data_IF_799983824372
#
_entry.id   IF_799983824372
#
_cell.length_a   1.000
_cell.length_b   1.000
_cell.length_c   1.000
_cell.angle_alpha   90.00
_cell.angle_beta   90.00
_cell.angle_gamma   90.00
#
_symmetry.space_group_name_H-M   'P 1'
#
loop_
_entity.id
_entity.type
_entity.pdbx_description
1 polymer ?
#
# COMPACT_ATOMS: atom_id res chain seq x y z
N UNK A 1 23.81 -36.76 54.81
CA UNK A 1 24.30 -36.42 53.31
C UNK A 1 23.20 -36.33 52.31
N UNK A 2 22.91 -35.01 52.31
CA UNK A 2 21.48 -35.03 51.17
C UNK A 2 22.42 -34.16 49.99
N UNK A 3 21.89 -35.03 48.70
CA UNK A 3 21.89 -34.78 47.29
C UNK A 3 20.54 -34.12 46.92
N UNK A 4 20.83 -32.14 46.46
CA UNK A 4 19.74 -31.43 46.14
C UNK A 4 19.24 -31.67 44.52
N UNK A 5 18.70 -31.83 43.43
CA UNK A 5 18.89 -31.80 42.28
C UNK A 5 17.33 -30.48 41.90
N UNK A 6 18.55 -29.56 41.75
CA UNK A 6 17.36 -28.67 41.88
C UNK A 6 18.24 -28.16 40.05
N UNK A 7 16.63 -28.32 38.71
CA UNK A 7 16.30 -28.30 37.80
C UNK A 7 16.17 -26.80 37.43
N UNK A 8 17.20 -26.11 36.85
CA UNK A 8 16.48 -24.76 35.98
C UNK A 8 16.32 -24.65 34.64
N UNK A 9 15.18 -24.45 35.02
CA UNK A 9 14.15 -24.09 33.74
C UNK A 9 14.59 -22.99 33.41
N UNK A 10 15.29 -22.07 32.16
CA UNK A 10 15.55 -20.86 31.85
C UNK A 10 14.03 -20.57 31.08
N UNK A 11 13.38 -19.67 31.64
CA UNK A 11 12.25 -18.53 30.99
C UNK A 11 13.15 -17.50 30.36
N UNK A 12 13.48 -17.68 28.89
CA UNK A 12 13.80 -16.33 28.03
C UNK A 12 12.42 -15.59 28.03
N UNK A 13 12.75 -14.34 28.95
CA UNK A 13 11.40 -13.54 28.33
C UNK A 13 12.36 -12.74 27.29
N UNK A 14 11.35 -12.83 26.27
CA UNK A 14 11.56 -12.14 24.71
C UNK A 14 10.89 -10.50 25.25
N UNK A 15 11.42 -9.69 25.89
CA UNK A 15 11.23 -8.13 26.15
C UNK A 15 11.22 -7.21 24.89
N UNK A 16 9.83 -7.28 23.92
CA UNK A 16 9.75 -6.44 22.72
C UNK A 16 9.55 -4.67 23.63
N UNK A 17 10.55 -4.19 22.70
CA UNK A 17 10.88 -2.77 22.78
C UNK A 17 9.92 -2.42 22.06
N UNK A 18 8.70 -1.47 22.33
CA UNK A 18 7.64 -1.08 21.46
C UNK A 18 7.90 0.62 21.45
N UNK A 19 8.35 1.06 20.17
CA UNK A 19 8.32 2.11 20.15
C UNK A 19 7.35 2.95 20.02
N UNK A 20 6.71 3.63 21.69
CA UNK A 20 5.57 4.84 22.32
C UNK A 20 5.60 5.70 22.09
N UNK A 21 6.85 6.52 21.55
CA UNK A 21 6.63 8.02 20.87
C UNK A 21 7.21 8.27 19.75
N UNK A 22 6.40 9.13 18.83
CA UNK A 22 6.87 9.65 17.64
C UNK A 22 6.89 11.12 17.52
N UNK A 23 8.39 11.47 16.57
CA UNK A 23 8.31 12.84 16.22
C UNK A 23 7.69 12.77 14.91
N UNK A 24 7.39 14.00 14.38
CA UNK A 24 7.35 13.93 13.12
C UNK A 24 8.61 14.64 12.73
N UNK A 25 8.98 14.79 11.67
CA UNK A 25 10.16 14.91 10.79
C UNK A 25 9.88 16.43 10.12
N UNK A 26 11.00 17.32 11.01
CA UNK A 26 10.69 18.70 10.47
C UNK A 26 10.71 19.53 9.24
N UNK A 27 10.82 18.66 8.22
CA UNK A 27 10.51 18.98 6.88
C UNK A 27 9.71 18.23 6.37
N UNK A 28 8.61 18.20 7.21
CA UNK A 28 7.22 17.31 6.22
C UNK A 28 7.06 18.52 5.39
N UNK A 29 5.93 18.16 4.52
CA UNK A 29 5.96 16.73 3.77
C UNK A 29 7.32 16.10 2.90
N UNK A 30 7.33 15.05 3.20
CA UNK A 30 8.36 14.23 2.30
C UNK A 30 8.15 14.22 0.99
N UNK A 31 6.83 14.21 0.52
CA UNK A 31 6.50 14.22 -1.17
C UNK A 31 5.21 15.01 -1.34
N UNK A 32 5.32 16.08 -2.04
CA UNK A 32 4.60 16.81 -2.65
C UNK A 32 3.72 16.65 -3.87
N UNK A 33 2.77 17.72 -3.73
CA UNK A 33 2.06 17.55 -5.18
C UNK A 33 2.27 17.27 -6.44
N UNK A 34 1.56 16.86 -7.37
CA UNK A 34 2.56 17.59 -8.75
C UNK A 34 1.92 18.72 -8.82
N UNK A 35 2.69 19.26 -9.93
CA UNK A 35 2.76 20.88 -10.46
C UNK A 35 0.78 20.86 -10.87
N UNK A 36 0.58 22.35 -10.51
CA UNK A 36 -1.00 22.33 -11.13
C UNK A 36 -1.40 21.64 -12.57
N UNK A 37 -2.39 21.43 -12.47
CA UNK A 37 -2.66 20.46 -13.63
C UNK A 37 -2.12 19.06 -14.16
N UNK A 38 -1.48 18.50 -13.12
CA UNK A 38 -0.74 17.17 -13.11
C UNK A 38 -2.02 16.31 -12.59
N UNK A 39 -1.71 15.03 -12.93
CA UNK A 39 -2.29 13.43 -12.30
C UNK A 39 -2.54 13.45 -11.13
N UNK A 40 -1.77 14.02 -10.24
CA UNK A 40 -1.48 14.10 -8.42
C UNK A 40 -1.42 16.26 -7.95
N UNK A 41 -1.64 16.77 -8.92
CA UNK A 41 -1.75 18.03 -8.56
C UNK A 41 -2.40 18.70 -8.06
N UNK A 42 -3.98 18.31 -7.10
CA UNK A 42 -4.50 18.76 -5.97
C UNK A 42 -4.35 17.73 -4.74
N UNK A 43 -3.78 16.80 -5.15
CA UNK A 43 -3.30 16.09 -3.50
C UNK A 43 -2.69 14.61 -3.95
N UNK A 44 -1.58 14.45 -2.74
CA UNK A 44 -0.65 13.07 -3.44
C UNK A 44 -0.49 12.84 -1.51
N UNK A 45 -0.76 11.48 -1.68
CA UNK A 45 -1.02 10.92 0.17
C UNK A 45 -1.16 9.36 -0.22
N UNK A 46 -1.31 8.66 1.01
CA UNK A 46 -1.65 7.35 1.22
C UNK A 46 -0.85 6.32 0.46
N UNK A 47 0.83 6.91 1.32
CA UNK A 47 1.58 6.01 0.71
C UNK A 47 1.77 4.52 0.98
N UNK A 48 1.94 3.62 0.68
CA UNK A 48 2.62 2.30 1.02
C UNK A 48 3.92 1.86 0.40
N UNK A 49 4.78 2.22 1.61
CA UNK A 49 6.15 1.73 1.46
C UNK A 49 6.03 0.48 1.93
N UNK A 50 7.76 -0.03 0.92
CA UNK A 50 8.11 -1.48 1.35
C UNK A 50 9.65 -1.03 1.14
N UNK A 51 10.37 -2.22 1.99
CA UNK A 51 12.00 -1.64 1.56
C UNK A 51 12.49 -3.40 0.48
N UNK A 52 12.98 -2.71 -0.41
CA UNK A 52 14.05 -4.04 -0.63
C UNK A 52 15.24 -3.76 -0.81
N UNK A 53 15.82 -3.61 -2.46
CA UNK A 53 16.94 -2.61 -2.31
C UNK A 53 17.00 -1.31 -1.97
N UNK A 54 16.09 -0.63 -1.99
CA UNK A 54 15.54 0.98 -1.85
C UNK A 54 14.65 0.71 -1.40
N UNK A 55 14.15 2.19 -0.46
CA UNK A 55 12.57 2.42 -0.70
C UNK A 55 11.82 2.53 -1.66
N UNK A 56 10.38 2.21 -1.74
CA UNK A 56 9.95 2.39 -3.08
C UNK A 56 7.91 2.50 -2.42
N UNK A 57 7.54 3.80 -2.51
CA UNK A 57 6.64 4.32 -2.64
C UNK A 57 5.21 4.11 -3.27
N UNK A 58 4.28 3.30 -3.56
CA UNK A 58 2.76 3.94 -4.55
C UNK A 58 2.17 4.22 -3.45
N UNK A 59 2.19 5.31 -3.67
CA UNK A 59 0.74 6.64 -3.40
C UNK A 59 -0.28 6.86 -4.45
N UNK A 60 -1.61 7.40 -3.57
CA UNK A 60 -2.56 7.80 -4.32
C UNK A 60 -2.36 9.78 -4.47
N UNK A 61 -2.49 9.62 -5.70
CA UNK A 61 -2.21 11.15 -6.78
C UNK A 61 -3.93 11.29 -6.76
N UNK A 62 -4.44 12.97 -7.07
CA UNK A 62 -5.48 13.04 -7.82
C UNK A 62 -5.36 14.57 -8.07
N UNK A 63 -5.91 14.58 -9.21
CA UNK A 63 -6.31 15.96 -9.83
C UNK A 63 -7.66 16.56 -9.67
N UNK A 64 -8.50 15.59 -8.77
CA UNK A 64 -9.79 16.54 -8.30
C UNK A 64 -11.02 15.91 -9.41
N UNK A 65 -10.67 15.02 -10.44
CA UNK A 65 -11.87 14.03 -11.47
C UNK A 65 -11.57 13.07 -11.43
N UNK A 66 -10.15 12.12 -11.02
CA UNK A 66 -9.27 11.04 -10.85
C UNK A 66 -8.67 10.93 -9.59
N UNK A 67 -8.96 9.78 -8.49
CA UNK A 67 -7.59 9.10 -8.54
C UNK A 67 -7.01 8.36 -8.75
N UNK A 68 -5.90 8.29 -9.09
CA UNK A 68 -4.92 7.10 -9.37
C UNK A 68 -3.77 6.87 -8.67
N UNK A 69 -2.83 5.93 -8.77
CA UNK A 69 -1.67 5.10 -8.27
C UNK A 69 -0.41 5.62 -9.09
N UNK A 70 0.54 6.59 -8.21
CA UNK A 70 1.77 6.49 -8.71
C UNK A 70 2.85 6.02 -7.91
N UNK A 71 4.04 5.74 -7.89
CA UNK A 71 5.35 5.10 -7.36
C UNK A 71 6.25 6.04 -7.31
N UNK A 72 6.89 6.32 -6.56
CA UNK A 72 8.54 6.69 -6.28
C UNK A 72 9.50 6.47 -5.04
N UNK A 73 10.67 6.22 -5.77
CA UNK A 73 11.58 5.80 -5.25
C UNK A 73 12.92 6.73 -4.03
N UNK A 74 13.02 6.05 -3.27
CA UNK A 74 14.11 6.52 -2.12
C UNK A 74 15.06 5.74 -1.36
N UNK A 75 16.50 6.60 -1.63
CA UNK A 75 17.77 5.70 -0.64
C UNK A 75 17.55 5.95 1.03
N UNK A 76 16.88 6.72 1.24
CA UNK A 76 16.82 7.41 2.78
C UNK A 76 15.55 7.23 3.34
N UNK A 77 14.57 7.15 2.63
CA UNK A 77 13.38 7.34 2.89
C UNK A 77 12.44 8.73 3.45
N UNK A 78 13.31 9.91 2.84
CA UNK A 78 13.19 11.34 3.47
C UNK A 78 12.99 11.88 1.93
N UNK A 79 13.87 11.58 1.21
CA UNK A 79 13.81 12.24 -0.40
C UNK A 79 13.41 11.34 -1.01
N UNK A 80 12.44 12.05 -1.84
CA UNK A 80 11.57 10.69 -2.99
C UNK A 80 11.78 11.22 -4.27
N UNK A 81 11.93 10.80 -5.27
CA UNK A 81 11.72 10.63 -6.78
C UNK A 81 10.65 10.08 -7.52
N UNK A 82 9.57 10.44 -7.75
CA UNK A 82 8.99 10.45 -8.32
C UNK A 82 9.20 9.58 -9.78
N UNK A 83 8.36 8.54 -10.34
CA UNK A 83 8.59 7.87 -11.50
C UNK A 83 7.89 8.59 -12.54
N UNK A 84 8.88 8.85 -13.70
CA UNK A 84 7.92 9.55 -14.76
C UNK A 84 6.87 8.79 -15.26
N UNK A 85 7.17 8.13 -14.98
CA UNK A 85 5.44 7.34 -16.30
C UNK A 85 4.64 6.83 -15.13
N UNK A 86 4.19 7.83 -14.26
CA UNK A 86 3.10 7.78 -13.20
C UNK A 86 2.17 8.66 -13.64
N UNK A 87 0.97 8.26 -13.83
CA UNK A 87 0.33 6.82 -12.62
C UNK A 87 0.78 6.02 -12.75
N UNK A 88 1.39 4.64 -12.15
CA UNK A 88 1.68 3.70 -12.22
C UNK A 88 0.42 2.85 -12.61
N UNK A 89 -0.47 3.23 -12.11
CA UNK A 89 -1.99 2.40 -11.98
C UNK A 89 -2.84 3.46 -12.30
N UNK A 90 -2.93 4.23 -13.53
CA UNK A 90 -4.19 5.23 -14.18
C UNK A 90 -5.14 4.30 -13.92
N UNK A 91 -6.44 5.04 -13.80
CA UNK A 91 -7.87 4.47 -13.85
C UNK A 91 -8.27 3.50 -15.18
N UNK A 92 -9.07 2.57 -15.18
CA UNK A 92 -9.60 2.31 -16.41
C UNK A 92 -11.11 2.89 -16.68
N UNK A 93 -11.29 4.00 -17.67
CA UNK A 93 -12.54 4.60 -18.36
C UNK A 93 -13.09 3.97 -18.51
N UNK A 94 -13.03 2.53 -18.66
CA UNK A 94 -13.42 1.60 -19.59
C UNK A 94 -14.34 0.27 -18.42
N UNK A 95 -13.59 0.62 -17.24
CA UNK A 95 -13.54 -0.80 -16.14
C UNK A 95 -14.20 -0.05 -15.24
N UNK A 96 -14.77 -0.77 -13.94
CA UNK A 96 -15.23 -0.61 -12.57
C UNK A 96 -14.63 0.22 -11.89
N UNK A 97 -13.22 0.85 -12.07
CA UNK A 97 -12.36 1.50 -11.35
C UNK A 97 -11.78 2.77 -12.45
N UNK A 98 -13.07 3.13 -13.18
CA UNK A 98 -13.13 4.16 -14.07
C UNK A 98 -13.00 6.02 -13.40
N UNK A 99 -12.98 5.73 -12.01
CA UNK A 99 -13.06 7.24 -11.50
C UNK A 99 -11.79 7.54 -10.60
N UNK A 100 -11.47 5.95 -9.61
CA UNK A 100 -10.88 5.74 -8.77
C UNK A 100 -10.03 4.55 -8.91
N UNK A 101 -8.63 4.47 -8.93
CA UNK A 101 -7.77 3.42 -8.53
C UNK A 101 -6.86 3.96 -7.41
N UNK A 102 -6.63 3.48 -6.02
CA UNK A 102 -6.44 4.98 -5.32
C UNK A 102 -6.03 3.67 -3.67
N UNK A 103 -5.35 4.25 -2.59
CA UNK A 103 -5.39 3.41 -1.74
C UNK A 103 -4.47 2.36 -1.71
N UNK A 104 -3.27 2.10 -2.57
CA UNK A 104 -2.52 0.66 -2.73
C UNK A 104 -2.01 -0.16 -1.72
N UNK A 105 -2.29 -1.35 -1.19
CA UNK A 105 -1.82 -1.68 -0.60
C UNK A 105 -0.68 -2.85 -1.36
N UNK A 106 0.62 -2.89 -1.17
CA UNK A 106 1.67 -3.21 -1.70
C UNK A 106 2.40 -4.75 -1.04
N UNK A 107 2.49 -5.98 -1.81
CA UNK A 107 3.38 -6.77 -0.60
C UNK A 107 4.63 -7.24 -1.84
N UNK A 108 5.38 -7.91 -1.76
CA UNK A 108 6.21 -8.42 -2.67
C UNK A 108 6.39 -9.93 -1.99
N UNK A 109 6.35 -10.88 -2.85
CA UNK A 109 6.40 -12.37 -2.62
C UNK A 109 6.66 -12.83 -3.39
N UNK A 110 8.42 -13.76 -3.36
CA UNK A 110 9.01 -14.22 -3.97
C UNK A 110 9.70 -13.11 -5.55
N UNK A 111 9.47 -13.49 -6.78
CA UNK A 111 9.64 -12.15 -7.73
C UNK A 111 8.41 -11.46 -8.33
N UNK A 112 7.55 -11.85 -7.48
CA UNK A 112 6.14 -10.49 -7.60
C UNK A 112 5.80 -9.74 -6.63
N UNK A 113 5.40 -8.73 -7.17
CA UNK A 113 5.02 -7.25 -6.51
C UNK A 113 2.83 -7.84 -6.64
N UNK A 114 2.20 -7.73 -5.24
CA UNK A 114 1.16 -8.13 -5.43
C UNK A 114 0.37 -6.65 -4.97
N UNK A 115 -0.71 -6.23 -5.67
CA UNK A 115 -1.14 -4.76 -4.98
C UNK A 115 -2.91 -5.05 -5.51
N UNK A 116 -3.21 -4.40 -4.27
CA UNK A 116 -4.80 -4.76 -3.77
C UNK A 116 -4.97 -3.08 -3.72
N UNK A 117 -6.05 -2.85 -4.10
CA UNK A 117 -6.24 -1.05 -4.46
C UNK A 117 -7.78 -0.96 -4.09
N UNK A 118 -7.97 0.34 -3.80
CA UNK A 118 -9.45 0.84 -3.76
C UNK A 118 -10.14 1.59 -5.03
N UNK A 119 -10.89 1.17 -6.20
CA UNK A 119 -11.70 1.45 -6.93
C UNK A 119 -13.08 1.62 -7.05
N UNK A 120 -13.02 2.55 -7.97
CA UNK A 120 -14.86 2.88 -8.13
C UNK A 120 -15.17 3.61 -9.50
N UNK A 121 -16.40 3.83 -9.64
CA UNK A 121 -16.67 4.46 -11.05
C UNK A 121 -17.53 5.94 -10.28
N UNK A 122 -18.19 6.57 -10.83
CA UNK A 122 -19.09 7.76 -10.77
C UNK A 122 -20.36 7.34 -10.04
N UNK A 123 -20.97 6.17 -9.90
CA UNK A 123 -22.13 5.47 -9.15
C UNK A 123 -21.85 4.52 -7.71
N UNK A 124 -20.33 3.62 -7.86
CA UNK A 124 -20.19 2.58 -7.33
C UNK A 124 -18.79 2.67 -6.93
N UNK A 125 -18.66 3.37 -5.06
CA UNK A 125 -17.43 3.16 -5.24
C UNK A 125 -16.73 2.09 -3.87
N UNK A 126 -16.01 2.01 -3.49
CA UNK A 126 -15.22 1.39 -2.44
C UNK A 126 -15.33 0.04 -2.21
N UNK A 127 -14.79 -0.69 -4.28
CA UNK A 127 -14.73 -2.00 -4.02
C UNK A 127 -13.00 -2.09 -4.44
N UNK A 128 -12.80 -3.46 -3.95
CA UNK A 128 -11.38 -3.76 -3.77
C UNK A 128 -10.93 -4.66 -5.35
N UNK A 129 -9.92 -4.12 -5.77
CA UNK A 129 -8.79 -4.36 -7.18
C UNK A 129 -8.09 -4.84 -6.35
N UNK A 130 -7.70 -5.92 -7.47
CA UNK A 130 -5.98 -7.12 -7.40
C UNK A 130 -5.49 -6.57 -8.76
N UNK A 131 -4.21 -6.37 -8.66
CA UNK A 131 -2.93 -6.22 -9.64
C UNK A 131 -1.74 -7.00 -9.24
N UNK A 132 -1.15 -7.43 -10.28
CA UNK A 132 0.08 -8.16 -10.17
C UNK A 132 1.45 -7.62 -11.00
N UNK A 133 2.62 -7.49 -10.65
CA UNK A 133 3.64 -6.85 -11.30
C UNK A 133 5.23 -7.66 -10.88
N UNK A 134 6.13 -7.42 -12.32
CA UNK A 134 6.99 -8.04 -11.86
C UNK A 134 7.76 -7.25 -11.24
N UNK A 135 8.00 -5.89 -12.03
CA UNK A 135 8.79 -4.66 -11.49
C UNK A 135 8.30 -3.81 -10.60
N UNK A 136 7.09 -3.80 -10.26
CA UNK A 136 6.14 -3.28 -9.29
C UNK A 136 6.04 -1.60 -9.75
N UNK A 137 5.63 -1.79 -11.46
CA UNK A 137 5.61 -0.36 -11.98
C UNK A 137 5.34 -0.72 -13.15
N UNK A 138 5.05 -1.31 -13.79
CA UNK A 138 3.79 -2.36 -14.84
C UNK A 138 3.08 -2.80 -14.32
N UNK A 139 1.78 -2.88 -14.33
CA UNK A 139 1.18 -3.60 -13.66
C UNK A 139 -0.29 -4.20 -14.27
N UNK A 140 -0.56 -4.95 -14.53
CA UNK A 140 -1.83 -6.39 -14.84
C UNK A 140 -2.51 -6.46 -13.67
N UNK A 141 -3.68 -5.82 -14.12
CA UNK A 141 -5.09 -5.55 -12.76
C UNK A 141 -5.88 -6.52 -13.85
N UNK A 142 -6.82 -7.33 -12.67
CA UNK A 142 -7.80 -8.13 -12.71
C UNK A 142 -9.64 -7.66 -13.57
N UNK A 143 -10.08 -8.05 -14.45
CA UNK A 143 -10.96 -7.38 -15.19
C UNK A 143 -12.45 -6.98 -14.49
N UNK A 144 -12.25 -7.36 -12.88
CA UNK A 144 -13.37 -7.06 -12.24
C UNK A 144 -13.18 -7.13 -10.69
N UNK A 145 -13.70 -6.85 -9.97
CA UNK A 145 -13.16 -6.57 -8.58
C UNK A 145 -12.82 -7.82 -7.59
N UNK A 146 -12.31 -7.81 -6.84
CA UNK A 146 -11.97 -9.40 -5.96
C UNK A 146 -13.27 -9.00 -4.28
N UNK A 147 -13.49 -7.80 -3.96
CA UNK A 147 -14.33 -7.92 -2.99
C UNK A 147 -15.31 -6.39 -3.08
N UNK A 148 -16.35 -6.38 -2.95
CA UNK A 148 -17.45 -5.58 -2.94
C UNK A 148 -18.44 -5.22 -4.41
N UNK A 149 -18.69 -6.44 -5.00
CA UNK A 149 -18.72 -6.56 -6.32
C UNK A 149 -20.20 -7.15 -6.26
N UNK A 150 -21.04 -7.42 -4.85
CA UNK A 150 -22.21 -8.48 -4.14
C UNK A 150 -22.87 -7.59 -4.10
N UNK A 151 -24.29 -7.96 -3.83
CA UNK A 151 -25.79 -7.57 -3.61
C UNK A 151 -26.13 -7.68 -2.16
N UNK A 152 -25.21 -8.12 -1.59
CA UNK A 152 -25.05 -8.61 -0.04
C UNK A 152 -25.12 -7.26 0.75
N UNK A 153 -26.02 -6.82 1.90
CA UNK A 153 -25.84 -5.39 2.96
C UNK A 153 -24.71 -5.24 3.81
N UNK A 154 -23.72 -6.37 3.99
CA UNK A 154 -22.95 -5.96 4.14
C UNK A 154 -21.23 -5.24 2.97
N UNK A 155 -21.52 -5.44 1.97
CA UNK A 155 -20.73 -5.11 0.36
C UNK A 155 -21.90 -3.78 0.30
N UNK A 156 -22.51 -3.57 0.79
CA UNK A 156 -22.87 -1.82 0.42
C UNK A 156 -22.23 -0.73 1.25
N UNK A 157 -21.23 -0.94 2.14
CA UNK A 157 -19.94 0.06 2.80
C UNK A 157 -19.24 -0.26 1.80
N UNK A 158 -19.12 1.21 1.39
CA UNK A 158 -17.79 1.39 0.63
C UNK A 158 -16.62 0.90 1.32
N UNK A 159 -15.60 -0.13 0.67
CA UNK A 159 -14.38 -0.78 0.87
C UNK A 159 -13.37 0.42 0.91
N UNK A 160 -13.18 0.44 1.65
CA UNK A 160 -11.09 1.60 0.89
C UNK A 160 -10.16 1.27 2.12
N UNK A 161 -8.41 1.23 1.14
CA UNK A 161 -7.42 1.05 1.96
C UNK A 161 -7.05 -0.24 2.32
N UNK A 162 -7.27 -1.10 1.52
CA UNK A 162 -7.25 -2.95 1.65
C UNK A 162 -5.58 -2.46 2.77
N UNK A 163 -5.62 -4.07 3.63
CA UNK A 163 -4.42 -4.05 4.26
C UNK A 163 -4.43 -5.74 4.44
N UNK A 164 -3.52 -6.56 3.14
CA UNK A 164 -3.54 -7.77 3.52
C UNK A 164 -2.38 -8.46 4.12
N UNK A 165 -3.14 -9.36 5.34
CA UNK A 165 -2.14 -9.94 6.39
C UNK A 165 -2.06 -11.51 6.25
N UNK A 166 -0.89 -12.41 5.60
CA UNK A 166 -0.65 -13.40 5.50
C UNK A 166 -0.38 -14.16 6.49
N UNK A 167 -0.09 -15.19 6.70
CA UNK A 167 0.42 -16.37 7.62
C UNK A 167 1.94 -15.48 7.54
N UNK A 168 2.76 -15.38 8.86
CA UNK A 168 4.05 -14.31 9.11
C UNK A 168 4.74 -15.21 7.87
N UNK A 169 5.50 -14.86 7.04
CA UNK A 169 6.25 -14.82 6.03
C UNK A 169 8.22 -14.80 7.10
N UNK A 170 7.90 -15.53 8.46
CA UNK A 170 9.58 -15.98 8.87
C UNK A 170 10.17 -16.69 7.79
N UNK A 171 11.14 -16.84 7.49
CA UNK A 171 11.98 -17.16 5.95
C UNK A 171 11.71 -16.68 4.60
N UNK A 172 11.98 -15.36 4.35
CA UNK A 172 13.47 -15.56 3.35
C UNK A 172 14.14 -14.29 3.32
#
# INVERSE_FOLDING_TARGET
MTLSCLSLASLSLSVSFAQTKWFKYEGNPVLDTGPPGAWDGRWAGVGRVIIDSSYRMWYTGSNGKSKQIGHAVSSDGIHWKKHPSNPVLPVDSSGWDSVEASFAYVSHVGPTYHMWYSGGDSRTYGRIGYAHSADGVTWKRLPSPVLGGGSSPMESVPLGGPSVVGPDSVNR
#
